data_IF_107792115949
#
_entry.id   IF_107792115949
#
_cell.length_a   1.000
_cell.length_b   1.000
_cell.length_c   1.000
_cell.angle_alpha   90.00
_cell.angle_beta   90.00
_cell.angle_gamma   90.00
#
_symmetry.space_group_name_H-M   'P 1'
#
loop_
_entity.id
_entity.type
_entity.pdbx_description
1 polymer ?
#
# COMPACT_ATOMS: atom_id res chain seq x y z
N UNK A 1 7.13 21.55 4.73
CA UNK A 1 8.15 22.18 5.80
C UNK A 1 8.38 21.62 6.95
N UNK A 2 8.58 20.04 6.92
CA UNK A 2 9.05 19.01 8.16
C UNK A 2 10.43 18.61 7.87
N UNK A 3 11.02 19.58 6.79
CA UNK A 3 12.61 18.75 6.57
C UNK A 3 13.21 20.04 7.02
N UNK A 4 14.41 19.65 8.44
CA UNK A 4 15.27 21.31 8.45
C UNK A 4 16.67 20.68 7.80
N UNK A 5 17.02 21.53 6.86
CA UNK A 5 17.88 22.11 6.08
C UNK A 5 18.94 23.00 6.64
N UNK A 6 19.88 22.48 7.88
CA UNK A 6 20.71 23.02 8.28
C UNK A 6 22.02 22.96 7.31
N UNK A 7 22.47 24.63 6.82
CA UNK A 7 23.30 24.48 6.35
C UNK A 7 25.29 24.62 6.71
N UNK A 8 25.44 23.36 6.39
CA UNK A 8 26.94 23.35 7.35
C UNK A 8 28.04 23.58 6.29
N UNK A 9 28.13 25.16 5.94
CA UNK A 9 29.33 25.12 4.90
C UNK A 9 28.48 25.09 3.18
N UNK A 10 28.98 24.48 2.63
CA UNK A 10 28.22 24.12 1.16
C UNK A 10 27.53 23.00 1.00
N UNK A 11 27.26 22.10 2.20
CA UNK A 11 26.25 20.92 2.54
C UNK A 11 25.13 21.34 2.81
N UNK A 12 24.18 21.22 2.29
CA UNK A 12 22.39 21.43 2.30
C UNK A 12 22.34 19.71 3.08
N UNK A 13 22.31 19.78 4.51
CA UNK A 13 21.50 18.20 5.06
C UNK A 13 19.92 18.30 5.02
N UNK A 14 19.58 17.81 4.50
CA UNK A 14 17.74 17.50 4.32
C UNK A 14 17.78 16.30 5.28
N UNK A 15 17.17 16.47 6.49
CA UNK A 15 16.51 15.82 7.50
C UNK A 15 15.02 15.33 7.45
N UNK A 16 14.75 14.58 7.18
CA UNK A 16 13.16 14.28 6.56
C UNK A 16 13.01 13.37 8.27
N UNK A 17 12.90 14.45 9.62
CA UNK A 17 12.52 14.09 10.77
C UNK A 17 10.95 12.80 11.08
N UNK A 18 10.20 13.25 10.21
CA UNK A 18 9.23 12.09 9.94
C UNK A 18 9.27 10.75 9.68
N UNK A 19 10.08 10.45 8.47
CA UNK A 19 10.59 9.25 8.07
C UNK A 19 11.56 8.61 9.16
N UNK A 20 12.21 9.55 9.68
CA UNK A 20 13.54 8.98 11.12
C UNK A 20 12.68 8.38 12.04
N UNK A 21 11.74 9.45 12.29
CA UNK A 21 10.89 8.73 13.37
C UNK A 21 10.30 7.35 13.04
N UNK A 22 9.17 7.39 12.12
CA UNK A 22 8.64 6.23 11.63
C UNK A 22 9.87 4.77 11.84
N UNK A 23 10.65 5.18 10.97
CA UNK A 23 11.93 3.52 10.62
C UNK A 23 12.62 3.12 11.94
N UNK A 24 12.55 4.68 13.19
CA UNK A 24 13.09 4.21 14.29
C UNK A 24 11.97 3.32 15.24
N UNK A 25 10.99 3.84 15.09
CA UNK A 25 9.67 3.06 15.94
C UNK A 25 9.44 2.02 15.53
N UNK A 26 9.62 1.55 13.98
CA UNK A 26 9.79 -0.11 13.31
C UNK A 26 10.92 -0.68 14.46
N UNK A 27 12.15 -0.09 13.92
CA UNK A 27 13.11 -1.01 14.59
C UNK A 27 13.12 -1.32 15.63
N UNK A 28 13.04 -0.40 16.39
CA UNK A 28 12.24 -0.90 18.20
C UNK A 28 11.50 -1.49 17.99
N UNK A 29 10.27 -1.64 17.62
CA UNK A 29 9.06 -2.75 17.76
C UNK A 29 9.91 -4.07 17.33
N UNK A 30 10.61 -3.98 16.02
CA UNK A 30 11.60 -5.22 15.63
C UNK A 30 12.32 -5.88 16.71
N UNK A 31 13.14 -5.18 17.51
CA UNK A 31 13.96 -5.36 18.47
C UNK A 31 13.00 -5.62 19.92
N UNK A 32 12.01 -5.38 20.00
CA UNK A 32 11.12 -6.12 21.03
C UNK A 32 10.15 -7.50 20.20
N UNK A 33 10.87 -7.86 19.73
CA UNK A 33 10.68 -9.15 19.73
C UNK A 33 9.96 -9.83 18.31
N UNK A 34 9.85 -10.67 17.71
CA UNK A 34 9.42 -11.41 16.53
C UNK A 34 7.68 -11.35 16.93
N UNK A 35 7.27 -11.70 17.73
CA UNK A 35 5.93 -12.55 18.40
C UNK A 35 5.04 -10.82 18.19
N UNK A 36 5.67 -9.98 18.64
CA UNK A 36 4.99 -8.58 19.28
C UNK A 36 4.93 -7.74 17.55
N UNK A 37 6.28 -7.50 16.83
CA UNK A 37 6.15 -7.36 15.21
C UNK A 37 5.01 -7.85 14.49
N UNK A 38 5.10 -9.58 14.73
CA UNK A 38 3.73 -10.39 13.96
C UNK A 38 2.53 -9.44 14.00
N UNK A 39 2.31 -9.30 15.58
CA UNK A 39 1.14 -9.21 15.54
C UNK A 39 0.33 -7.67 15.88
N UNK A 40 1.74 -7.19 15.49
CA UNK A 40 1.52 -5.34 15.22
C UNK A 40 1.39 -5.26 13.37
N UNK A 41 2.10 -6.08 12.90
CA UNK A 41 1.78 -6.38 11.53
C UNK A 41 0.80 -6.80 11.16
N UNK A 42 0.00 -7.83 11.64
CA UNK A 42 -1.72 -8.59 11.65
C UNK A 42 -2.51 -7.35 11.85
N UNK A 43 -2.13 -6.63 12.85
CA UNK A 43 -3.26 -5.27 13.43
C UNK A 43 -2.99 -4.45 12.35
N UNK A 44 -2.09 -3.79 11.87
CA UNK A 44 -2.03 -2.81 10.87
C UNK A 44 -2.35 -3.78 9.41
N UNK A 45 -2.67 -4.62 8.96
CA UNK A 45 -3.36 -5.29 7.82
C UNK A 45 -4.38 -5.55 7.63
N UNK A 46 -5.29 -6.18 8.94
CA UNK A 46 -6.48 -5.64 9.26
C UNK A 46 -7.61 -4.43 9.23
N UNK A 47 -6.66 -3.72 9.71
CA UNK A 47 -7.03 -2.15 10.07
C UNK A 47 -7.06 -1.87 8.14
N UNK A 48 -6.18 -1.45 7.62
CA UNK A 48 -5.99 -1.33 6.12
C UNK A 48 -7.05 -1.89 5.15
N UNK A 49 -7.22 -3.07 5.73
CA UNK A 49 -8.33 -4.02 4.74
C UNK A 49 -10.09 -3.44 5.00
N UNK A 50 -10.17 -3.33 6.11
CA UNK A 50 -11.33 -2.57 6.77
C UNK A 50 -11.52 -1.40 6.08
N UNK A 51 -10.03 -0.43 5.67
CA UNK A 51 -10.61 1.00 5.46
C UNK A 51 -10.71 0.75 4.28
N UNK A 52 -9.68 -0.09 2.94
CA UNK A 52 -9.93 -0.22 1.52
C UNK A 52 -11.49 -1.17 1.34
N UNK A 53 -12.49 -1.59 2.21
CA UNK A 53 -13.66 -2.29 2.29
C UNK A 53 -14.53 -0.95 2.37
N UNK A 54 -14.21 -0.02 2.84
CA UNK A 54 -14.98 1.08 3.60
C UNK A 54 -15.08 1.96 2.17
N UNK A 55 -13.90 2.12 1.51
CA UNK A 55 -14.03 3.22 0.41
C UNK A 55 -14.44 3.02 -0.87
N UNK A 56 -14.45 1.20 -0.50
CA UNK A 56 -15.34 0.40 -1.62
C UNK A 56 -17.11 0.82 -1.26
N UNK A 57 -17.34 0.33 -0.30
CA UNK A 57 -18.70 0.56 -0.07
C UNK A 57 -18.77 1.82 -0.09
N UNK A 58 -18.41 2.71 0.40
CA UNK A 58 -18.82 3.89 0.76
C UNK A 58 -18.79 4.79 -0.62
N UNK A 59 -17.66 4.82 -1.40
CA UNK A 59 -17.38 5.21 -2.76
C UNK A 59 -18.69 4.21 -3.89
N UNK A 60 -19.10 3.29 -3.39
CA UNK A 60 -20.14 2.27 -4.49
C UNK A 60 -21.32 3.38 -4.36
N UNK A 61 -21.94 4.20 -4.31
CA UNK A 61 -22.85 4.82 -3.87
C UNK A 61 -22.65 6.39 -4.33
N UNK A 62 -21.31 6.52 -4.79
CA UNK A 62 -21.16 8.01 -5.22
C UNK A 62 -20.99 7.47 -6.95
N UNK A 63 -20.85 6.05 -7.38
CA UNK A 63 -20.21 5.80 -8.86
C UNK A 63 -21.63 6.36 -9.78
N UNK A 64 -21.06 7.18 -10.75
CA UNK A 64 -21.61 7.73 -12.46
C UNK A 64 -20.90 6.40 -13.50
N UNK A 65 -21.82 5.93 -13.87
CA UNK A 65 -21.48 4.76 -14.61
C UNK A 65 -20.90 5.20 -16.22
N UNK A 66 -21.50 6.94 -16.46
CA UNK A 66 -21.57 7.32 -17.73
C UNK A 66 -19.88 8.08 -17.67
N UNK A 67 -18.99 8.17 -16.34
CA UNK A 67 -17.50 8.27 -16.25
C UNK A 67 -16.57 6.97 -16.89
N UNK A 68 -17.59 5.80 -17.46
CA UNK A 68 -16.93 4.80 -17.79
C UNK A 68 -16.77 4.62 -18.87
N UNK A 69 -17.35 5.86 -19.86
CA UNK A 69 -17.44 5.72 -21.85
C UNK A 69 -16.62 6.92 -21.81
N UNK A 70 -16.01 6.57 -22.86
CA UNK A 70 -15.14 5.37 -23.54
C UNK A 70 -14.57 4.50 -22.48
N UNK A 71 -14.65 3.23 -22.23
CA UNK A 71 -14.34 2.37 -21.39
C UNK A 71 -12.70 2.07 -21.85
N UNK A 72 -11.66 2.39 -22.57
CA UNK A 72 -9.93 2.07 -22.94
C UNK A 72 -10.09 3.14 -24.37
N UNK A 73 -9.92 4.29 -23.34
CA UNK A 73 -10.03 5.83 -24.70
C UNK A 73 -8.55 5.69 -25.22
N UNK A 74 -7.89 4.99 -24.58
CA UNK A 74 -6.22 4.89 -25.35
C UNK A 74 -6.05 3.78 -25.85
N UNK A 75 -7.59 2.82 -26.10
CA UNK A 75 -7.04 1.74 -26.91
C UNK A 75 -6.01 0.70 -26.15
N UNK A 76 -5.51 -0.69 -26.93
CA UNK A 76 -4.91 -1.35 -26.20
C UNK A 76 -3.62 -1.12 -25.84
N UNK A 77 -2.92 -0.16 -26.63
CA UNK A 77 -1.26 0.14 -26.49
C UNK A 77 -1.69 0.82 -24.77
N UNK A 78 -2.51 1.82 -24.63
CA UNK A 78 -2.84 1.99 -23.40
C UNK A 78 -2.78 1.24 -22.19
N UNK A 79 -3.51 0.00 -22.23
CA UNK A 79 -3.69 -0.98 -21.61
C UNK A 79 -2.75 -1.90 -20.81
N UNK A 80 -1.67 -1.95 -22.32
CA UNK A 80 -0.72 -2.80 -22.18
C UNK A 80 0.64 -1.17 -21.53
N UNK A 81 0.57 -0.58 -21.64
CA UNK A 81 1.53 0.82 -20.77
C UNK A 81 0.52 0.51 -19.28
N UNK A 82 -0.64 0.71 -19.00
CA UNK A 82 -0.74 0.24 -17.69
C UNK A 82 -0.51 -1.24 -17.41
N UNK A 83 0.00 -2.11 -17.62
CA UNK A 83 0.07 -3.70 -16.95
C UNK A 83 1.28 -3.21 -16.57
N UNK A 84 2.43 -2.56 -17.25
CA UNK A 84 4.01 -2.06 -16.97
C UNK A 84 3.34 -1.33 -15.32
N UNK A 85 3.02 -0.45 -15.28
CA UNK A 85 2.73 0.36 -14.21
C UNK A 85 2.52 -0.31 -12.95
N UNK A 86 0.98 -1.50 -13.03
CA UNK A 86 0.38 -2.08 -12.11
C UNK A 86 1.55 -3.15 -11.76
N UNK A 87 2.31 -3.75 -12.81
CA UNK A 87 3.27 -4.78 -12.11
C UNK A 87 3.49 -4.38 -11.02
N UNK A 88 3.85 -2.84 -10.78
CA UNK A 88 4.90 -2.94 -9.42
C UNK A 88 4.09 -2.71 -8.38
N UNK A 89 3.10 -2.82 -8.51
CA UNK A 89 1.50 -2.55 -7.53
C UNK A 89 1.89 -3.52 -6.59
N UNK A 90 2.19 -4.97 -7.53
CA UNK A 90 2.27 -6.70 -6.84
C UNK A 90 3.70 -6.93 -6.61
N UNK A 91 4.76 -6.27 -6.37
CA UNK A 91 5.81 -6.20 -5.84
C UNK A 91 6.10 -6.40 -4.45
N UNK A 92 6.58 -7.34 -4.43
CA UNK A 92 6.40 -7.86 -2.58
C UNK A 92 5.45 -9.39 -2.34
N UNK A 93 5.04 -9.91 -3.31
CA UNK A 93 4.26 -11.01 -2.88
C UNK A 93 5.50 -12.23 -3.11
N UNK A 94 6.79 -12.23 -3.58
CA UNK A 94 7.69 -12.98 -3.04
C UNK A 94 8.16 -12.62 -1.05
N UNK A 95 7.78 -12.19 -1.09
CA UNK A 95 8.62 -11.67 0.40
C UNK A 95 7.96 -13.12 1.08
N UNK A 96 6.81 -13.48 1.13
CA UNK A 96 6.33 -14.16 1.53
C UNK A 96 6.70 -15.78 1.58
N UNK A 97 8.25 -16.04 0.50
CA UNK A 97 8.73 -16.97 0.41
C UNK A 97 10.00 -16.62 1.81
N UNK A 98 10.50 -15.31 2.11
CA UNK A 98 11.76 -15.23 3.27
C UNK A 98 10.59 -15.75 4.59
N UNK A 99 9.45 -16.33 4.75
CA UNK A 99 8.87 -16.79 5.85
C UNK A 99 8.72 -18.33 5.66
N UNK A 100 9.28 -18.64 4.87
CA UNK A 100 9.48 -20.44 4.72
C UNK A 100 9.41 -21.07 6.07
N UNK A 101 10.45 -20.72 6.48
CA UNK A 101 11.32 -21.25 8.19
C UNK A 101 10.36 -21.47 8.61
N UNK A 102 9.42 -20.46 8.87
CA UNK A 102 8.15 -20.54 10.11
C UNK A 102 7.14 -20.97 9.92
N UNK A 103 6.86 -21.63 8.47
CA UNK A 103 5.66 -22.28 8.30
C UNK A 103 5.84 -24.28 8.62
N UNK A 104 4.62 -24.55 9.28
CA UNK A 104 4.76 -26.31 9.58
C UNK A 104 4.72 -26.50 7.98
N UNK A 105 3.79 -26.50 7.11
CA UNK A 105 4.30 -27.40 5.76
C UNK A 105 4.72 -26.23 4.84
N UNK A 106 5.57 -25.38 4.75
CA UNK A 106 6.07 -25.15 3.57
C UNK A 106 5.76 -25.08 2.01
N UNK A 107 6.17 -26.06 1.69
CA UNK A 107 5.91 -27.22 0.16
C UNK A 107 4.30 -26.63 0.06
N UNK A 108 3.00 -26.72 0.51
CA UNK A 108 1.97 -26.69 1.15
C UNK A 108 1.31 -25.36 0.59
N UNK A 109 1.90 -24.68 2.29
CA UNK A 109 1.13 -23.57 2.79
C UNK A 109 1.41 -22.57 1.86
N UNK A 110 2.85 -22.39 2.10
CA UNK A 110 3.77 -21.51 0.74
C UNK A 110 2.86 -20.59 -0.72
N UNK A 111 2.71 -21.80 -1.11
CA UNK A 111 1.92 -21.64 -2.75
C UNK A 111 1.15 -21.08 -2.92
N UNK A 112 -0.60 -21.95 -1.34
CA UNK A 112 -1.36 -21.56 -1.21
C UNK A 112 -1.82 -20.26 -0.98
N UNK A 113 -0.89 -19.70 -0.05
CA UNK A 113 -0.68 -18.24 0.85
C UNK A 113 -0.44 -17.46 -0.46
N UNK A 114 0.26 -17.44 -1.20
CA UNK A 114 0.63 -16.67 -2.31
C UNK A 114 -0.61 -16.46 -3.23
N UNK A 115 -1.14 -17.64 -3.60
CA UNK A 115 -1.98 -17.95 -4.84
C UNK A 115 -3.71 -17.05 -4.15
N UNK A 116 -4.06 -17.36 -3.09
CA UNK A 116 -5.00 -16.23 -2.32
C UNK A 116 -4.33 -15.32 -2.51
N UNK A 117 -3.60 -14.59 -1.95
CA UNK A 117 -2.84 -13.26 -1.56
C UNK A 117 -3.10 -12.50 -2.93
N UNK A 118 -2.78 -13.07 -4.18
CA UNK A 118 -2.58 -12.62 -5.31
C UNK A 118 -3.88 -12.51 -5.89
N UNK A 119 -4.83 -13.50 -5.27
CA UNK A 119 -6.13 -12.86 -5.79
C UNK A 119 -7.17 -12.12 -5.51
N UNK A 120 -7.23 -12.45 -4.12
CA UNK A 120 -7.98 -11.48 -2.80
C UNK A 120 -7.01 -10.15 -3.26
N UNK A 121 -5.95 -9.85 -3.64
CA UNK A 121 -5.05 -8.13 -3.72
C UNK A 121 -6.28 -7.91 -5.40
N UNK A 122 -6.07 -8.92 -6.29
CA UNK A 122 -6.50 -8.30 -7.89
C UNK A 122 -8.12 -7.92 -7.40
N UNK A 123 -9.16 -9.09 -7.19
CA UNK A 123 -9.87 -8.16 -6.62
C UNK A 123 -10.37 -7.04 -5.88
N UNK A 124 -9.77 -6.82 -5.12
CA UNK A 124 -9.55 -5.55 -4.26
C UNK A 124 -9.00 -4.33 -5.11
N UNK A 125 -8.16 -4.49 -5.87
CA UNK A 125 -7.41 -3.84 -7.00
C UNK A 125 -8.49 -3.43 -7.96
N UNK A 126 -9.21 -4.47 -8.57
CA UNK A 126 -10.48 -4.00 -9.33
C UNK A 126 -11.70 -3.22 -8.84
N UNK A 127 -11.83 -3.34 -7.82
CA UNK A 127 -13.20 -3.05 -7.27
C UNK A 127 -12.83 -1.58 -6.62
N UNK A 128 -11.62 -1.25 -6.36
CA UNK A 128 -11.09 0.01 -6.13
C UNK A 128 -10.99 1.10 -7.32
N UNK A 129 -10.63 0.60 -7.76
CA UNK A 129 -10.48 0.96 -9.68
C UNK A 129 -11.58 1.26 -10.10
N UNK A 130 -12.90 0.64 -10.05
CA UNK A 130 -14.10 0.25 -10.85
C UNK A 130 -14.49 1.58 -9.75
N UNK A 131 -14.19 1.61 -8.41
CA UNK A 131 -15.05 2.68 -7.90
C UNK A 131 -14.74 4.29 -8.20
N UNK A 132 -13.35 4.25 -8.44
CA UNK A 132 -12.42 5.90 -8.32
C UNK A 132 -12.71 6.09 -9.33
N UNK A 133 -12.49 5.39 -10.67
CA UNK A 133 -13.15 5.50 -12.08
C UNK A 133 -14.47 6.24 -12.44
N UNK A 134 -15.47 5.37 -11.63
CA UNK A 134 -16.71 6.16 -11.80
C UNK A 134 -17.51 6.71 -10.74
N UNK A 135 -16.87 7.48 -9.58
CA UNK A 135 -16.67 8.24 -8.88
C UNK A 135 -16.35 9.83 -9.86
N UNK A 136 -14.92 10.02 -10.37
CA UNK A 136 -14.39 10.99 -10.96
C UNK A 136 -13.86 10.38 -12.31
N UNK A 137 -13.88 11.56 -13.48
CA UNK A 137 -13.19 10.81 -14.95
C UNK A 137 -11.55 11.30 -14.29
N UNK A 138 -11.58 9.36 -15.25
CA UNK A 138 -10.42 8.95 -14.70
C UNK A 138 -8.71 9.75 -15.53
N UNK A 139 -9.10 11.35 -15.91
CA UNK A 139 -7.78 12.28 -16.26
C UNK A 139 -7.74 13.22 -15.35
N UNK A 140 -8.69 12.97 -14.38
CA UNK A 140 -8.43 14.10 -13.03
C UNK A 140 -8.08 13.50 -11.85
N UNK A 141 -7.63 11.99 -12.15
CA UNK A 141 -6.67 11.32 -11.35
C UNK A 141 -5.48 11.19 -11.26
N UNK A 142 -4.78 11.53 -12.05
CA UNK A 142 -3.31 12.27 -12.26
C UNK A 142 -3.24 13.28 -11.28
N UNK A 143 -3.14 12.86 -9.83
CA UNK A 143 -2.44 12.98 -9.08
C UNK A 143 -1.74 12.51 -7.82
N UNK A 144 -0.94 12.64 -6.63
CA UNK A 144 -0.40 12.50 -5.91
C UNK A 144 -0.89 11.17 -5.22
N UNK A 145 -1.94 12.18 -4.53
CA UNK A 145 -2.93 11.12 -3.78
C UNK A 145 -4.56 10.99 -4.25
N UNK A 146 -4.83 9.43 -5.19
CA UNK A 146 -5.98 9.77 -6.15
C UNK A 146 -7.19 9.81 -5.05
N UNK A 147 -7.02 8.72 -3.65
CA UNK A 147 -7.91 8.37 -3.03
C UNK A 147 -8.88 9.46 -2.07
N UNK A 148 -7.96 10.54 -1.48
CA UNK A 148 -8.18 11.67 -0.92
C UNK A 148 -8.72 12.20 -1.50
N UNK A 149 -7.97 12.23 -3.56
CA UNK A 149 -8.62 13.78 -3.79
C UNK A 149 -9.62 13.08 -4.12
N UNK A 150 -10.19 12.17 -4.48
CA UNK A 150 -11.67 11.73 -5.28
C UNK A 150 -12.89 12.14 -3.83
N UNK A 151 -12.42 11.51 -2.75
CA UNK A 151 -13.31 11.76 -1.66
C UNK A 151 -13.51 13.35 -1.06
N UNK A 152 -12.40 14.29 -1.47
CA UNK A 152 -12.54 15.82 -1.06
C UNK A 152 -13.30 16.52 -2.01
N UNK A 153 -13.00 16.06 -3.44
CA UNK A 153 -13.63 16.55 -4.47
C UNK A 153 -15.64 16.36 -4.24
N UNK A 154 -15.90 15.38 -3.52
CA UNK A 154 -17.05 14.80 -2.68
C UNK A 154 -17.95 16.00 -1.60
N UNK A 155 -17.11 16.32 -1.21
CA UNK A 155 -17.12 17.57 0.57
C UNK A 155 -17.17 16.28 1.08
N UNK A 156 -16.49 15.59 1.19
CA UNK A 156 -16.15 14.01 2.14
C UNK A 156 -15.21 14.09 3.27
N UNK A 157 -14.76 15.25 3.81
CA UNK A 157 -13.55 15.80 4.15
C UNK A 157 -13.26 14.63 4.96
N UNK A 158 -14.31 14.06 6.18
CA UNK A 158 -14.27 13.06 7.10
C UNK A 158 -13.38 11.94 6.57
N UNK A 159 -13.45 11.36 5.69
CA UNK A 159 -13.29 10.19 4.64
C UNK A 159 -11.74 10.39 4.42
N UNK A 160 -11.56 11.74 3.94
CA UNK A 160 -10.34 12.19 3.34
C UNK A 160 -8.91 11.71 4.25
N UNK A 161 -9.48 12.48 5.52
CA UNK A 161 -9.14 12.15 6.73
C UNK A 161 -8.28 10.69 7.37
N UNK A 162 -9.47 10.04 7.13
CA UNK A 162 -9.24 8.20 7.66
C UNK A 162 -8.02 7.78 6.22
N UNK A 163 -8.58 8.19 4.94
CA UNK A 163 -7.59 7.87 3.72
C UNK A 163 -6.18 7.77 4.09
N UNK A 164 -6.13 9.28 4.61
CA UNK A 164 -4.66 10.13 4.98
C UNK A 164 -4.06 9.07 5.90
N UNK A 165 -4.87 8.61 7.05
CA UNK A 165 -3.94 8.32 8.50
C UNK A 165 -3.82 6.53 7.70
N UNK A 166 -4.88 5.97 6.98
CA UNK A 166 -4.74 4.93 6.63
C UNK A 166 -3.55 4.25 5.61
N UNK A 167 -3.27 5.62 4.76
CA UNK A 167 -2.08 4.93 3.85
C UNK A 167 -0.57 5.56 4.64
N UNK A 168 -0.30 6.19 5.66
CA UNK A 168 0.76 6.08 6.76
C UNK A 168 0.98 4.37 7.11
N UNK A 169 -0.39 4.07 7.79
CA UNK A 169 -0.21 3.00 8.06
C UNK A 169 0.29 1.94 7.29
N UNK A 170 -0.45 1.68 6.20
CA UNK A 170 -0.22 0.90 5.26
C UNK A 170 1.22 0.75 5.10
N UNK A 171 1.88 2.19 4.74
CA UNK A 171 3.58 2.28 4.24
C UNK A 171 3.88 1.61 5.48
N UNK A 172 3.74 2.18 7.11
CA UNK A 172 4.85 1.33 8.05
C UNK A 172 4.62 -0.26 8.38
N UNK A 173 3.36 -0.68 7.49
CA UNK A 173 2.99 -2.01 7.98
C UNK A 173 4.16 -2.41 6.80
N UNK A 174 3.97 -2.22 5.39
CA UNK A 174 5.01 -2.79 4.75
C UNK A 174 6.67 -2.44 4.80
N UNK A 175 7.12 -1.53 5.41
CA UNK A 175 8.04 -1.03 6.10
C UNK A 175 8.44 -2.51 7.39
N UNK A 176 7.59 -2.59 7.97
CA UNK A 176 7.68 -3.46 8.86
C UNK A 176 8.00 -5.21 8.45
N UNK A 177 7.31 -5.57 7.24
CA UNK A 177 7.50 -6.74 6.70
C UNK A 177 8.85 -6.54 6.01
N UNK A 178 9.05 -5.51 5.60
CA UNK A 178 11.04 -6.01 4.52
C UNK A 178 11.47 -5.43 5.79
N UNK A 179 11.32 -5.20 6.61
CA UNK A 179 12.95 -5.09 7.88
C UNK A 179 12.73 -6.25 8.37
N UNK A 180 11.63 -6.72 8.86
CA UNK A 180 11.71 -8.31 9.40
C UNK A 180 12.49 -9.57 8.07
N UNK A 181 12.32 -9.24 7.21
CA UNK A 181 12.68 -10.00 6.17
C UNK A 181 14.36 -9.89 5.79
N UNK A 182 14.78 -8.55 6.15
CA UNK A 182 16.36 -8.37 6.03
C UNK A 182 16.96 -8.89 6.58
N UNK A 183 17.22 -9.51 7.77
CA UNK A 183 18.11 -10.51 8.28
C UNK A 183 17.97 -11.78 8.42
N UNK A 184 16.58 -12.11 7.81
CA UNK A 184 16.40 -13.64 7.43
C UNK A 184 17.21 -13.78 6.22
N UNK A 185 17.56 -12.80 5.58
CA UNK A 185 18.13 -12.89 4.18
C UNK A 185 19.42 -13.21 4.36
N UNK A 186 20.00 -12.10 4.93
CA UNK A 186 21.25 -11.69 5.76
C UNK A 186 21.76 -13.83 5.79
N UNK A 187 21.09 -14.23 6.99
CA UNK A 187 21.46 -15.54 7.54
C UNK A 187 21.18 -16.70 6.55
N UNK A 188 20.59 -16.25 5.77
CA UNK A 188 20.52 -17.31 4.73
C UNK A 188 21.73 -17.69 3.72
N UNK A 189 22.32 -16.48 3.44
CA UNK A 189 23.48 -16.30 2.76
C UNK A 189 25.05 -16.18 3.21
N UNK A 190 24.72 -16.50 4.52
CA UNK A 190 25.92 -16.84 5.40
C UNK A 190 26.12 -17.83 5.38
#
# INVERSE_FOLDING_TARGET
AWTTSPVIGSFHFVADLPALLIIVLITALIYRGMKESRNASNVMVVVKLCIVLLVIAVGAFYVDTANWDPFAPNGVTGVLKGVSAVFFAYIGFDAISTTAEECVNPQRDLPRGMMWAIIICTLLYIAVVLVLTGMVPYHQLNVGDPLAFVFEKLDLKWMSGIIAVSAVVAMASVLLVFQMGQPRIWMSMS
#
